data_IF_678419240226
#
_entry.id   IF_678419240226
#
_cell.length_a   1.000
_cell.length_b   1.000
_cell.length_c   1.000
_cell.angle_alpha   90.00
_cell.angle_beta   90.00
_cell.angle_gamma   90.00
#
_symmetry.space_group_name_H-M   'P 1'
#
loop_
_entity.id
_entity.type
_entity.pdbx_description
1 polymer ?
#
# COMPACT_ATOMS: atom_id res chain seq x y z
N UNK A 1 13.88 17.16 -8.08
CA UNK A 1 12.52 16.23 -8.71
C UNK A 1 11.86 16.43 -7.91
N UNK A 2 10.60 17.04 -8.33
CA UNK A 2 8.90 17.21 -7.31
C UNK A 2 8.37 15.81 -7.18
N UNK A 3 8.09 15.68 -5.91
CA UNK A 3 7.29 14.45 -5.90
C UNK A 3 5.74 15.07 -5.24
N UNK A 4 5.18 13.78 -5.31
CA UNK A 4 3.58 13.84 -4.68
C UNK A 4 3.56 12.64 -4.13
N UNK A 5 2.76 12.50 -3.04
CA UNK A 5 2.57 11.85 -2.46
C UNK A 5 1.07 11.57 -2.30
N UNK A 6 1.08 10.27 -2.88
CA UNK A 6 -0.89 10.33 -2.69
C UNK A 6 -1.27 8.42 -2.27
N UNK A 7 -2.28 9.03 -1.17
CA UNK A 7 -2.48 7.85 -0.16
C UNK A 7 -4.06 7.62 -0.30
N UNK A 8 -4.64 6.29 -0.47
CA UNK A 8 -5.84 5.99 -0.40
C UNK A 8 -7.00 6.68 0.43
N UNK A 9 -8.07 6.93 0.38
CA UNK A 9 -8.76 7.80 1.61
C UNK A 9 -9.67 6.89 2.53
N UNK A 10 -9.48 5.15 1.84
CA UNK A 10 -10.01 3.97 2.71
C UNK A 10 -9.07 3.92 4.04
N UNK A 11 -7.50 4.62 3.92
CA UNK A 11 -6.72 4.92 4.58
C UNK A 11 -7.22 5.87 5.72
N UNK A 12 -8.05 5.30 6.88
CA UNK A 12 -7.98 6.31 8.11
C UNK A 12 -7.54 6.88 9.24
N UNK A 13 -6.31 5.74 9.43
CA UNK A 13 -5.13 5.56 10.16
C UNK A 13 -4.52 7.39 10.37
N UNK A 14 -4.50 7.88 9.41
CA UNK A 14 -4.06 8.83 9.71
C UNK A 14 -5.32 10.06 9.33
N UNK A 15 -4.86 11.55 9.88
CA UNK A 15 -5.53 12.76 9.37
C UNK A 15 -5.82 12.72 7.92
N UNK A 16 -6.65 13.83 7.67
CA UNK A 16 -6.99 14.04 5.67
C UNK A 16 -5.25 15.02 6.14
N UNK A 17 -4.79 14.50 4.63
CA UNK A 17 -3.91 15.19 3.91
C UNK A 17 -2.15 15.00 4.56
N UNK A 18 -2.43 13.43 5.37
CA UNK A 18 -0.81 13.34 6.10
C UNK A 18 -0.81 11.76 5.91
N UNK A 19 0.50 11.51 5.55
CA UNK A 19 1.14 9.80 5.33
C UNK A 19 1.83 9.87 7.10
N UNK A 20 1.99 9.15 7.84
CA UNK A 20 2.68 9.17 8.88
C UNK A 20 3.08 7.99 9.13
N UNK A 21 4.12 8.09 9.17
CA UNK A 21 5.06 6.29 9.76
C UNK A 21 5.21 6.10 10.64
N UNK A 22 5.44 4.97 10.97
CA UNK A 22 5.61 3.83 12.51
C UNK A 22 6.33 4.97 13.53
N UNK A 23 7.64 5.68 13.05
CA UNK A 23 8.30 6.44 13.34
C UNK A 23 7.38 8.14 13.65
N UNK A 24 6.62 8.44 13.48
CA UNK A 24 5.74 9.09 13.72
C UNK A 24 6.36 10.37 12.67
N UNK A 25 7.15 9.90 11.91
CA UNK A 25 7.42 11.03 10.50
C UNK A 25 5.96 11.32 9.83
N UNK A 26 5.82 12.68 9.30
CA UNK A 26 4.53 12.94 8.69
C UNK A 26 5.20 13.83 7.36
N UNK A 27 4.35 13.38 6.73
CA UNK A 27 4.49 13.55 5.05
C UNK A 27 3.14 14.35 4.55
N UNK A 28 3.46 15.33 3.55
CA UNK A 28 1.90 15.68 3.27
C UNK A 28 1.52 14.84 2.57
N UNK A 29 0.30 14.22 1.71
CA UNK A 29 -0.36 13.50 0.66
C UNK A 29 -1.45 13.79 0.22
N UNK A 30 -1.92 13.38 -1.00
CA UNK A 30 -3.24 13.46 -1.26
C UNK A 30 -3.67 12.24 -0.80
N UNK A 31 -5.48 12.48 -0.55
CA UNK A 31 -6.26 11.18 -0.07
C UNK A 31 -7.32 11.02 -1.23
N UNK A 32 -7.26 10.24 -1.68
CA UNK A 32 -8.04 9.85 -3.36
C UNK A 32 -8.84 8.62 -2.53
N UNK A 33 -9.64 8.12 -3.55
CA UNK A 33 -10.32 6.69 -3.88
C UNK A 33 -10.01 6.47 -5.18
N UNK A 34 -10.18 7.21 -5.51
CA UNK A 34 -10.08 6.86 -7.32
C UNK A 34 -8.52 7.42 -7.29
N UNK A 35 -7.51 7.15 -8.36
CA UNK A 35 -6.34 7.43 -8.73
C UNK A 35 -6.53 8.46 -9.99
N UNK A 36 -7.58 7.99 -10.47
CA UNK A 36 -7.61 8.94 -11.79
C UNK A 36 -8.24 10.34 -11.64
N UNK A 37 -8.47 10.68 -9.94
CA UNK A 37 -8.57 12.18 -10.10
C UNK A 37 -7.24 12.86 -9.70
N UNK A 38 -6.32 12.33 -8.94
CA UNK A 38 -5.25 12.82 -9.23
C UNK A 38 -5.02 13.51 -10.37
N UNK A 39 -5.14 12.81 -11.74
CA UNK A 39 -4.66 13.35 -13.00
C UNK A 39 -5.26 14.80 -13.50
N UNK A 40 -5.85 15.17 -13.08
CA UNK A 40 -6.95 16.22 -13.02
C UNK A 40 -6.12 17.82 -12.37
N UNK A 41 -5.40 17.25 -11.20
CA UNK A 41 -4.61 18.34 -10.23
C UNK A 41 -3.17 18.58 -11.32
N UNK A 42 -2.89 20.30 -10.55
CA UNK A 42 -2.01 20.86 -10.63
C UNK A 42 -0.98 19.92 -10.38
N UNK A 43 -1.00 19.59 -9.23
CA UNK A 43 0.37 19.13 -8.38
C UNK A 43 0.81 17.67 -9.58
N UNK A 44 -0.43 17.12 -9.96
CA UNK A 44 0.23 16.20 -10.67
C UNK A 44 1.29 16.61 -11.88
N UNK A 45 0.35 17.24 -12.90
CA UNK A 45 0.92 17.62 -13.68
C UNK A 45 2.37 18.25 -13.87
N UNK A 46 3.05 18.95 -12.49
CA UNK A 46 3.88 19.49 -11.75
C UNK A 46 4.95 18.28 -11.65
N UNK A 47 5.07 17.42 -11.21
CA UNK A 47 5.01 16.55 -10.56
C UNK A 47 6.43 15.57 -11.50
N UNK A 48 7.29 15.10 -10.95
CA UNK A 48 8.30 14.24 -11.55
C UNK A 48 8.08 13.25 -11.43
N UNK A 49 8.11 12.70 -9.93
CA UNK A 49 7.37 11.52 -9.17
C UNK A 49 5.61 11.59 -8.50
N UNK A 50 5.73 10.22 -9.18
CA UNK A 50 3.95 10.32 -8.18
C UNK A 50 4.27 8.87 -7.24
N UNK A 51 4.38 8.70 -5.90
CA UNK A 51 4.42 7.82 -4.90
C UNK A 51 3.24 7.59 -4.89
N UNK A 52 2.97 6.49 -4.55
CA UNK A 52 1.59 5.90 -4.14
C UNK A 52 1.76 4.92 -2.90
N UNK A 53 1.01 5.19 -1.16
CA UNK A 53 0.71 4.13 -0.45
C UNK A 53 -0.54 3.47 -0.42
N UNK A 54 -0.03 2.35 0.14
CA UNK A 54 -1.64 1.63 0.68
C UNK A 54 -2.34 1.42 -0.87
N UNK A 55 -1.07 0.66 -1.84
CA UNK A 55 -1.81 0.52 -3.43
C UNK A 55 -2.74 -0.36 -3.63
N UNK A 56 -3.11 -1.37 -2.60
CA UNK A 56 -3.46 -2.69 -3.00
C UNK A 56 -5.09 -2.00 -2.95
N UNK A 57 -5.38 -0.80 -1.97
CA UNK A 57 -7.41 -0.44 -2.09
C UNK A 57 -7.31 0.20 -3.14
N UNK A 58 -6.76 1.00 -4.44
CA UNK A 58 -6.76 1.50 -5.54
C UNK A 58 -7.08 0.67 -6.60
N UNK A 59 -8.71 0.91 -7.13
CA UNK A 59 -9.29 -0.23 -8.06
C UNK A 59 -8.51 0.80 -9.51
N UNK A 60 -8.19 -0.28 -9.99
CA UNK A 60 -7.25 0.04 -11.90
C UNK A 60 -6.52 0.72 -12.09
N UNK A 61 -5.43 0.59 -10.60
CA UNK A 61 -4.20 0.22 -10.52
C UNK A 61 -3.07 0.31 -11.83
N UNK A 62 -3.32 -0.87 -12.68
CA UNK A 62 -2.96 -0.85 -13.48
C UNK A 62 -2.76 -0.30 -14.70
N UNK A 63 -4.31 0.18 -14.59
CA UNK A 63 -4.32 1.22 -16.03
C UNK A 63 -3.84 2.47 -15.50
N UNK A 64 -3.91 3.57 -14.07
CA UNK A 64 -3.50 4.38 -13.30
C UNK A 64 -1.66 4.56 -14.25
N UNK A 65 -0.87 3.22 -13.26
CA UNK A 65 0.37 3.13 -13.49
C UNK A 65 0.96 3.32 -15.69
N UNK A 66 -0.02 2.63 -16.50
CA UNK A 66 0.28 2.91 -17.73
C UNK A 66 0.07 4.47 -18.16
N UNK A 67 -0.97 5.20 -17.50
CA UNK A 67 -1.53 6.26 -17.93
C UNK A 67 -0.18 7.36 -17.72
N UNK A 68 0.42 7.39 -16.09
CA UNK A 68 1.48 8.03 -15.64
C UNK A 68 2.62 7.85 -16.96
N UNK A 69 2.84 6.18 -16.64
CA UNK A 69 4.10 6.33 -17.53
C UNK A 69 4.34 6.62 -18.86
N UNK A 70 2.85 7.07 -19.65
CA UNK A 70 2.84 7.25 -21.17
C UNK A 70 2.99 8.92 -21.07
N UNK A 71 2.66 9.49 -19.64
CA UNK A 71 3.31 10.87 -20.07
C UNK A 71 4.58 11.22 -18.87
N UNK A 72 5.70 10.07 -18.96
CA UNK A 72 6.83 10.19 -18.42
C UNK A 72 6.99 10.45 -16.73
N UNK A 73 5.89 10.04 -16.40
CA UNK A 73 6.19 10.11 -14.62
C UNK A 73 6.76 8.72 -14.28
N UNK A 74 7.76 9.27 -13.24
CA UNK A 74 8.29 7.77 -12.21
C UNK A 74 7.57 7.54 -11.24
N UNK A 75 7.45 6.28 -11.33
CA UNK A 75 6.06 5.89 -9.99
C UNK A 75 7.49 5.04 -8.63
N UNK A 76 6.81 5.27 -7.80
CA UNK A 76 7.18 4.57 -6.48
C UNK A 76 5.97 4.27 -5.98
N UNK A 77 5.67 2.66 -5.68
CA UNK A 77 4.25 2.17 -5.25
C UNK A 77 4.27 1.10 -4.37
N UNK A 78 3.73 1.57 -3.25
CA UNK A 78 3.83 0.60 -1.66
C UNK A 78 2.76 0.55 -1.74
N UNK A 79 2.47 -1.18 -1.22
CA UNK A 79 1.02 -1.57 -0.61
C UNK A 79 1.27 -3.44 -0.01
N UNK A 80 0.17 -3.76 0.07
CA UNK A 80 0.10 -5.27 0.48
C UNK A 80 0.01 -5.81 -0.91
N UNK A 81 0.73 -7.25 -0.98
CA UNK A 81 0.85 -8.13 -2.23
C UNK A 81 -0.58 -9.12 -2.26
N UNK A 82 -0.74 -9.28 -0.63
CA UNK A 82 -1.65 -10.62 0.17
C UNK A 82 -2.34 -10.00 0.62
N UNK A 83 -3.73 -10.11 0.61
CA UNK A 83 -4.55 -10.15 1.82
C UNK A 83 -4.66 -11.22 3.35
N UNK A 84 -5.34 -11.44 4.12
CA UNK A 84 -5.47 -12.31 5.38
C UNK A 84 -5.43 -13.74 4.72
N UNK A 85 -6.19 -14.01 3.76
CA UNK A 85 -6.38 -15.17 2.86
C UNK A 85 -5.21 -15.51 2.16
N UNK A 86 -4.05 -14.68 2.29
CA UNK A 86 -3.21 -14.94 1.25
C UNK A 86 -3.41 -14.93 0.01
N UNK A 87 -4.78 -14.71 -0.52
CA UNK A 87 -4.70 -14.08 -1.88
C UNK A 87 -4.64 -12.65 -2.22
N UNK A 88 -4.29 -12.70 -3.69
CA UNK A 88 -3.81 -11.94 -4.45
C UNK A 88 -4.86 -10.44 -3.68
N UNK A 89 -4.02 -9.13 -3.39
CA UNK A 89 -4.76 -7.94 -2.96
C UNK A 89 -4.76 -7.12 -3.95
N UNK A 90 -5.60 -6.20 -4.37
CA UNK A 90 -5.62 -5.64 -5.70
C UNK A 90 -5.18 -6.11 -7.11
N UNK A 91 -4.48 -4.90 -7.28
CA UNK A 91 -3.50 -4.69 -8.68
C UNK A 91 -2.16 -4.75 -8.47
N UNK A 92 -1.28 -4.41 -7.65
CA UNK A 92 -0.11 -4.44 -7.11
C UNK A 92 0.81 -5.01 -7.38
N UNK A 93 0.49 -6.73 -7.61
CA UNK A 93 1.57 -7.48 -8.37
C UNK A 93 1.12 -7.36 -10.05
N UNK A 94 -0.27 -7.00 -10.78
CA UNK A 94 -0.30 -6.88 -11.86
C UNK A 94 0.90 -5.71 -12.34
N UNK A 95 1.56 -4.85 -11.82
CA UNK A 95 2.39 -3.73 -11.97
C UNK A 95 3.68 -4.47 -12.04
N UNK A 96 4.24 -5.70 -11.51
CA UNK A 96 5.60 -6.26 -11.35
C UNK A 96 5.66 -6.00 -13.22
N UNK A 97 5.22 -6.87 -14.27
CA UNK A 97 6.09 -6.57 -15.49
C UNK A 97 6.48 -5.00 -15.84
N UNK A 98 5.93 -4.15 -15.40
CA UNK A 98 6.00 -2.85 -15.89
C UNK A 98 7.29 -2.18 -14.47
N UNK A 99 7.48 -2.73 -13.36
CA UNK A 99 8.42 -2.43 -12.82
C UNK A 99 10.17 -2.54 -12.97
N UNK A 100 10.59 -1.27 -13.38
CA UNK A 100 12.09 -1.87 -13.15
C UNK A 100 13.09 -2.12 -11.80
N UNK A 101 12.33 -2.12 -10.76
CA UNK A 101 12.52 -2.71 -9.39
C UNK A 101 11.35 -3.09 -8.44
N UNK A 102 11.72 -4.77 -7.67
CA UNK A 102 11.02 -4.27 -6.98
C UNK A 102 11.60 -5.04 -5.85
N UNK A 103 11.06 -4.42 -4.67
CA UNK A 103 11.40 -4.74 -2.95
C UNK A 103 10.21 -5.61 -2.28
N UNK A 104 10.20 -7.24 -1.97
CA UNK A 104 9.64 -7.20 -1.48
C UNK A 104 9.99 -7.26 -0.11
N UNK A 105 9.63 -6.58 1.21
CA UNK A 105 9.52 -6.52 2.46
C UNK A 105 8.60 -7.31 3.49
N UNK A 106 9.62 -7.80 4.56
CA UNK A 106 9.07 -8.78 5.56
C UNK A 106 8.74 -8.25 6.76
N UNK A 107 7.82 -8.27 7.29
CA UNK A 107 7.52 -7.76 9.04
C UNK A 107 8.63 -8.78 10.05
N UNK A 108 8.71 -8.18 10.97
CA UNK A 108 9.22 -9.61 11.83
C UNK A 108 7.97 -10.25 12.59
N UNK A 109 7.85 -12.20 12.65
CA UNK A 109 7.14 -12.27 13.60
C UNK A 109 6.69 -11.85 15.00
N UNK A 110 5.03 -11.36 14.72
CA UNK A 110 4.49 -11.06 16.16
C UNK A 110 4.32 -11.99 17.38
N UNK A 111 4.18 -13.04 17.09
CA UNK A 111 4.19 -14.63 17.58
C UNK A 111 5.47 -14.93 18.13
N UNK A 112 6.81 -15.16 17.39
CA UNK A 112 7.64 -16.03 17.97
C UNK A 112 8.68 -14.80 18.77
N UNK A 113 8.40 -13.19 18.10
CA UNK A 113 9.51 -12.75 19.01
C UNK A 113 11.02 -12.37 19.42
N UNK A 114 11.40 -13.47 18.31
CA UNK A 114 12.88 -13.65 18.10
C UNK A 114 13.64 -13.03 17.11
N UNK A 115 13.23 -12.30 16.02
CA UNK A 115 13.97 -11.57 14.66
C UNK A 115 12.80 -12.45 13.57
N UNK A 116 12.20 -13.55 13.93
CA UNK A 116 11.87 -14.64 12.77
C UNK A 116 10.75 -13.46 11.72
N UNK A 117 11.15 -13.63 10.35
CA UNK A 117 10.10 -12.99 9.44
C UNK A 117 8.81 -13.23 9.65
N UNK A 118 8.18 -12.57 9.35
CA UNK A 118 6.83 -12.85 9.34
C UNK A 118 6.10 -11.96 8.11
N UNK A 119 6.54 -12.57 6.86
CA UNK A 119 5.32 -12.38 5.73
C UNK A 119 4.59 -12.52 5.80
N UNK A 120 3.66 -13.18 6.57
CA UNK A 120 2.11 -13.14 6.35
C UNK A 120 1.18 -12.33 6.94
N UNK A 121 -0.02 -11.56 6.57
CA UNK A 121 -1.06 -10.85 7.57
C UNK A 121 -1.69 -12.05 7.97
N UNK A 122 -1.77 -12.22 9.29
CA UNK A 122 -3.44 -12.39 10.19
C UNK A 122 -4.37 -11.82 10.26
N UNK A 123 -4.83 -12.38 10.26
CA UNK A 123 -6.08 -11.91 10.95
C UNK A 123 -6.68 -12.64 12.60
N UNK A 124 -7.03 -11.53 13.21
CA UNK A 124 -6.95 -12.04 15.01
C UNK A 124 -8.38 -11.56 15.36
N UNK A 125 -9.41 -10.93 14.51
CA UNK A 125 -10.91 -10.83 14.21
C UNK A 125 -11.37 -11.80 13.48
N UNK A 126 -12.69 -12.07 14.36
CA UNK A 126 -13.77 -12.83 13.65
C UNK A 126 -14.50 -12.27 12.15
N UNK A 127 -13.86 -10.87 11.83
CA UNK A 127 -15.11 -10.05 11.03
C UNK A 127 -14.33 -11.27 9.56
N UNK A 128 -15.12 -11.07 8.42
CA UNK A 128 -14.87 -11.74 7.24
C UNK A 128 -14.41 -11.22 6.27
N UNK A 129 -15.02 -9.67 6.30
CA UNK A 129 -14.69 -8.44 5.17
C UNK A 129 -13.15 -8.95 4.83
N UNK A 130 -12.97 -8.20 3.53
CA UNK A 130 -11.53 -8.46 2.90
C UNK A 130 -11.65 -7.66 2.81
N UNK A 131 -11.74 -6.18 2.63
CA UNK A 131 -11.21 -4.85 3.15
C UNK A 131 -11.83 -4.41 4.52
N UNK A 132 -11.39 -4.88 5.54
CA UNK A 132 -11.05 -4.67 6.36
C UNK A 132 -9.79 -3.30 7.50
N UNK A 133 -9.95 -2.36 7.02
CA UNK A 133 -8.77 -1.54 7.60
C UNK A 133 -8.84 -1.76 9.14
N UNK A 134 -7.58 -1.81 9.40
CA UNK A 134 -7.31 -1.62 10.70
C UNK A 134 -5.86 -2.03 11.06
N UNK A 135 -5.65 -1.57 12.84
CA UNK A 135 -4.03 -1.21 13.00
C UNK A 135 -3.95 -3.17 13.56
N UNK A 136 -3.17 -3.20 15.03
CA UNK A 136 -2.68 -4.41 15.58
C UNK A 136 -3.37 -5.01 16.26
N UNK A 137 -4.45 -4.24 16.60
CA UNK A 137 -5.44 -5.30 16.77
C UNK A 137 -6.41 -5.87 16.08
N UNK A 138 -6.31 -5.78 15.07
CA UNK A 138 -7.32 -6.69 13.86
C UNK A 138 -6.01 -7.63 13.18
N UNK A 139 -4.84 -7.03 13.02
CA UNK A 139 -3.81 -7.84 12.26
C UNK A 139 -3.08 -8.24 12.66
N UNK A 140 -1.97 -9.30 12.38
CA UNK A 140 -0.87 -9.12 12.81
C UNK A 140 0.36 -9.97 12.05
N UNK A 141 1.39 -9.33 11.78
CA UNK A 141 2.24 -10.47 11.48
C UNK A 141 3.33 -11.64 11.64
N UNK A 142 2.72 -12.45 10.75
CA UNK A 142 3.34 -13.74 11.22
C UNK A 142 3.86 -14.97 10.43
N UNK A 143 4.75 -15.59 10.75
CA UNK A 143 5.85 -17.18 10.17
C UNK A 143 4.68 -17.96 9.48
N UNK A 144 4.87 -18.65 8.68
CA UNK A 144 4.54 -19.77 8.19
C UNK A 144 4.10 -20.96 9.54
N UNK A 145 4.41 -20.86 10.27
CA UNK A 145 4.05 -21.63 11.70
C UNK A 145 3.10 -21.36 12.23
N UNK A 146 3.11 -19.93 12.41
CA UNK A 146 1.58 -19.08 13.31
C UNK A 146 0.88 -18.93 12.25
N UNK A 147 0.78 -18.90 11.00
CA UNK A 147 -0.19 -18.63 10.05
C UNK A 147 -1.11 -19.55 10.04
N UNK A 148 -1.10 -20.62 10.22
CA UNK A 148 -1.75 -21.73 10.13
C UNK A 148 -1.74 -22.21 12.42
N UNK A 149 -2.60 -21.76 12.53
CA UNK A 149 -3.40 -21.34 13.76
C UNK A 149 -2.50 -21.41 14.93
#
# INVERSE_FOLDING_TARGET
KKIIVVNSAKDTRSPDEVLKTHDNVSFKCIKVYDLFDVLHMDEFDEADIVAIDEAQFFPRLKKFVDCAMYVNKDLIIAGLDADSFQMKFGEILDCIPMASEMTKLSALCMRCKDGTSGPFTKRITNNKEIELVGGCDMYMAVCDKHLKF
#
